data_IF_384172146158
#
_entry.id   IF_384172146158
#
_cell.length_a   1.000
_cell.length_b   1.000
_cell.length_c   1.000
_cell.angle_alpha   90.00
_cell.angle_beta   90.00
_cell.angle_gamma   90.00
#
_symmetry.space_group_name_H-M   'P 1'
#
loop_
_entity.id
_entity.type
_entity.pdbx_description
1 polymer ?
#
# COMPACT_ATOMS: atom_id res chain seq x y z
N UNK A 1 9.95 10.73 -19.34
CA UNK A 1 11.30 10.64 -18.60
C UNK A 1 11.19 9.98 -17.46
N UNK A 2 12.08 8.68 -16.79
CA UNK A 2 12.48 7.99 -15.94
C UNK A 2 12.63 8.70 -14.53
N UNK A 3 11.27 8.69 -13.99
CA UNK A 3 10.97 8.95 -12.36
C UNK A 3 11.92 8.39 -11.71
N UNK A 4 12.24 7.05 -11.79
CA UNK A 4 12.84 5.97 -10.97
C UNK A 4 14.47 6.74 -10.67
N UNK A 5 15.44 7.57 -11.62
CA UNK A 5 16.27 7.58 -11.33
C UNK A 5 16.09 8.72 -10.23
N UNK A 6 15.41 9.64 -9.69
CA UNK A 6 15.66 10.30 -8.28
C UNK A 6 15.00 9.62 -7.24
N UNK A 7 14.46 8.10 -6.96
CA UNK A 7 14.04 7.26 -5.74
C UNK A 7 15.08 7.30 -5.18
N UNK A 8 15.31 7.30 -3.82
CA UNK A 8 16.29 7.00 -3.11
C UNK A 8 16.48 5.28 -2.56
N UNK A 9 15.38 4.95 -3.50
CA UNK A 9 15.33 3.21 -3.29
C UNK A 9 16.73 2.84 -4.21
N UNK A 10 17.61 1.77 -3.72
CA UNK A 10 18.98 1.53 -4.15
C UNK A 10 19.85 2.07 -4.02
N UNK A 11 19.61 3.32 -3.35
CA UNK A 11 20.82 4.22 -3.30
C UNK A 11 21.01 3.99 -1.77
N UNK A 12 22.79 4.53 -1.05
CA UNK A 12 23.03 5.02 -0.15
C UNK A 12 22.62 6.48 0.36
N UNK A 13 22.10 6.02 1.72
CA UNK A 13 21.00 6.99 2.51
C UNK A 13 21.42 7.81 3.77
N UNK A 14 21.86 9.01 3.60
CA UNK A 14 21.70 9.86 4.74
C UNK A 14 20.73 9.79 6.03
N UNK A 15 20.64 9.61 6.87
CA UNK A 15 19.54 9.78 7.75
C UNK A 15 19.74 10.93 8.42
N UNK A 16 18.47 11.90 8.03
CA UNK A 16 18.10 13.21 8.59
C UNK A 16 17.53 13.18 10.09
N UNK A 17 18.66 13.96 10.94
CA UNK A 17 18.80 14.02 12.38
C UNK A 17 17.34 14.63 12.53
N UNK A 18 16.36 15.46 11.61
CA UNK A 18 15.20 16.33 12.02
C UNK A 18 14.56 16.45 11.49
N UNK A 19 13.01 16.27 11.74
CA UNK A 19 11.92 16.61 11.07
C UNK A 19 12.12 17.09 9.26
N UNK A 20 12.09 16.41 8.45
CA UNK A 20 12.09 17.20 7.20
C UNK A 20 10.90 16.07 6.25
N UNK A 21 10.02 17.20 5.42
CA UNK A 21 8.97 16.83 4.89
C UNK A 21 9.44 16.76 3.36
N UNK A 22 10.26 16.88 2.56
CA UNK A 22 11.04 16.99 1.41
C UNK A 22 11.75 15.69 1.31
N UNK A 23 11.51 14.56 2.22
CA UNK A 23 12.34 13.62 2.05
C UNK A 23 11.00 12.51 1.28
N UNK A 24 9.44 13.23 1.15
CA UNK A 24 8.44 12.10 0.31
C UNK A 24 8.95 12.29 -0.65
N UNK A 25 8.92 10.84 -1.66
CA UNK A 25 8.56 10.95 -3.07
C UNK A 25 7.75 10.58 -3.57
N UNK A 26 6.57 11.27 -4.15
CA UNK A 26 5.53 10.81 -4.73
C UNK A 26 5.57 10.34 -5.92
N UNK A 27 5.04 9.21 -6.27
CA UNK A 27 5.40 8.52 -7.50
C UNK A 27 3.86 8.78 -8.27
N UNK A 28 3.84 9.62 -9.54
CA UNK A 28 2.63 9.15 -10.21
C UNK A 28 1.91 8.42 -10.38
N UNK A 29 0.59 7.94 -10.18
CA UNK A 29 0.04 6.52 -10.91
C UNK A 29 -0.25 6.24 -12.56
N UNK A 30 -0.55 7.55 -12.56
CA UNK A 30 -0.96 7.60 -14.14
C UNK A 30 -0.03 6.53 -15.13
N UNK A 31 0.99 6.63 -15.34
CA UNK A 31 1.99 5.79 -16.28
C UNK A 31 1.62 4.08 -16.15
N UNK A 32 1.24 3.78 -14.62
CA UNK A 32 0.75 2.25 -14.29
C UNK A 32 -0.74 2.20 -14.15
N UNK A 33 -1.32 2.67 -14.28
CA UNK A 33 -2.85 2.72 -14.43
C UNK A 33 -3.24 3.06 -16.12
N UNK A 34 -2.35 3.72 -16.90
CA UNK A 34 -2.46 3.86 -18.41
C UNK A 34 -2.00 2.38 -18.93
N UNK A 35 -0.80 1.37 -18.35
CA UNK A 35 -0.64 0.18 -18.64
C UNK A 35 -1.69 -0.88 -18.81
N UNK A 36 -2.64 -1.08 -17.53
CA UNK A 36 -3.87 -1.29 -17.35
C UNK A 36 -4.82 -1.64 -18.02
N UNK A 37 -5.11 -0.41 -18.54
CA UNK A 37 -6.15 0.37 -19.51
C UNK A 37 -7.10 1.00 -18.36
N UNK A 38 -6.46 1.64 -17.66
CA UNK A 38 -7.06 2.44 -16.02
C UNK A 38 -6.59 3.88 -16.71
N UNK A 39 -7.57 4.69 -17.15
CA UNK A 39 -7.44 6.37 -17.44
C UNK A 39 -7.32 7.12 -16.18
N UNK A 40 -7.11 8.76 -16.33
CA UNK A 40 -7.22 9.42 -15.09
C UNK A 40 -8.52 8.94 -14.47
N UNK A 41 -9.69 8.32 -14.85
CA UNK A 41 -10.88 8.03 -13.73
C UNK A 41 -10.58 6.71 -13.72
N UNK A 42 -9.80 5.97 -13.01
CA UNK A 42 -10.09 4.20 -12.75
C UNK A 42 -11.64 3.57 -12.74
N UNK A 43 -12.19 2.80 -13.16
CA UNK A 43 -12.67 2.15 -12.74
C UNK A 43 -13.61 1.38 -11.65
N UNK A 44 -12.76 2.13 -11.02
CA UNK A 44 -12.41 1.89 -9.68
C UNK A 44 -12.49 2.51 -8.32
N UNK A 45 -13.06 2.10 -7.23
CA UNK A 45 -12.81 3.07 -5.57
C UNK A 45 -12.26 1.63 -4.90
N UNK A 46 -11.24 2.81 -3.88
CA UNK A 46 -10.55 2.14 -2.87
C UNK A 46 -9.45 2.63 -2.52
N UNK A 47 -8.68 2.18 -1.44
CA UNK A 47 -7.07 3.06 -0.87
C UNK A 47 -6.75 1.79 -1.02
N UNK A 48 -5.22 2.54 -0.80
CA UNK A 48 -3.95 1.93 0.03
C UNK A 48 -3.97 2.28 1.07
N UNK A 49 -3.81 0.73 2.11
CA UNK A 49 -3.89 1.01 3.70
C UNK A 49 -2.27 0.68 3.75
N UNK A 50 -2.04 1.72 4.86
CA UNK A 50 -0.24 1.31 5.20
C UNK A 50 -0.21 0.90 6.69
N UNK A 51 0.54 0.11 7.02
CA UNK A 51 0.88 -0.16 8.20
C UNK A 51 2.35 0.49 8.99
N UNK A 52 2.51 1.32 9.06
CA UNK A 52 4.02 2.14 9.67
C UNK A 52 3.98 1.64 11.00
N UNK A 53 4.95 0.26 11.12
CA UNK A 53 5.28 0.01 12.79
C UNK A 53 6.29 0.37 13.66
N UNK A 54 7.04 1.19 12.57
CA UNK A 54 8.20 2.21 13.28
C UNK A 54 8.31 3.50 13.59
N UNK A 55 7.17 3.85 14.05
CA UNK A 55 6.52 5.51 14.08
C UNK A 55 7.26 5.82 15.58
N UNK A 56 7.84 7.07 15.47
CA UNK A 56 8.99 7.39 17.09
C UNK A 56 9.20 8.96 16.74
N UNK A 57 8.91 9.60 18.20
CA UNK A 57 9.51 11.19 17.99
C UNK A 57 9.86 11.64 19.48
N UNK A 58 10.41 12.87 19.49
CA UNK A 58 10.52 13.17 21.03
C UNK A 58 9.35 14.12 22.14
N UNK A 59 9.02 14.13 22.59
CA UNK A 59 8.08 15.01 23.52
C UNK A 59 8.92 16.46 24.22
N UNK A 60 7.99 17.32 24.10
CA UNK A 60 8.35 18.47 24.73
C UNK A 60 9.87 18.34 26.07
N UNK A 61 10.16 17.63 26.66
CA UNK A 61 11.17 16.98 27.70
C UNK A 61 12.39 16.16 27.01
N UNK A 62 12.31 15.90 25.35
CA UNK A 62 12.97 14.95 24.87
C UNK A 62 12.96 13.59 25.25
N UNK A 63 11.90 13.28 25.86
CA UNK A 63 11.64 11.75 25.99
C UNK A 63 11.34 11.25 24.53
N UNK A 64 11.78 10.14 24.50
CA UNK A 64 11.45 9.40 23.05
C UNK A 64 9.80 8.67 23.24
N UNK A 65 8.91 8.72 22.33
CA UNK A 65 7.57 7.88 22.44
C UNK A 65 7.35 7.60 20.89
N UNK A 66 6.60 6.27 21.34
CA UNK A 66 6.80 4.92 20.01
C UNK A 66 5.21 4.48 19.69
N UNK A 67 4.94 5.10 18.69
CA UNK A 67 3.40 4.28 18.01
C UNK A 67 3.77 3.47 17.47
N UNK A 68 2.26 3.07 16.69
CA UNK A 68 2.18 2.99 15.13
C UNK A 68 1.22 3.97 14.25
N UNK A 69 1.15 4.08 13.03
CA UNK A 69 0.31 4.52 12.56
C UNK A 69 -0.02 3.78 11.48
N UNK A 70 -1.52 3.94 10.87
CA UNK A 70 -2.46 3.20 10.01
C UNK A 70 -2.60 4.60 8.74
N UNK A 71 -2.16 4.47 7.86
CA UNK A 71 -2.63 5.19 7.09
C UNK A 71 -3.33 4.89 5.68
N UNK A 72 -4.29 5.54 5.45
CA UNK A 72 -5.48 5.36 4.19
C UNK A 72 -4.91 6.46 3.09
N UNK A 73 -4.99 5.88 1.95
CA UNK A 73 -4.38 7.01 0.57
C UNK A 73 -6.05 6.53 -0.55
N UNK A 74 -6.18 6.91 -0.46
CA UNK A 74 -7.41 7.33 -1.73
C UNK A 74 -6.60 6.61 -3.08
N UNK A 75 -7.45 5.98 -3.40
CA UNK A 75 -7.34 5.12 -4.98
C UNK A 75 -7.57 5.96 -6.21
N UNK A 76 -7.72 7.02 -5.66
CA UNK A 76 -8.14 8.23 -7.12
C UNK A 76 -7.01 9.18 -7.10
N UNK A 77 -5.88 9.57 -5.69
CA UNK A 77 -4.76 10.10 -5.63
C UNK A 77 -4.08 10.06 -6.74
N UNK A 78 -3.33 11.54 -7.78
CA UNK A 78 -2.85 11.50 -8.80
C UNK A 78 -1.49 10.50 -8.33
N UNK A 79 -1.27 10.41 -6.72
CA UNK A 79 0.75 10.03 -6.73
C UNK A 79 0.10 8.89 -5.35
N UNK A 80 1.00 8.03 -5.50
CA UNK A 80 1.09 7.08 -4.55
C UNK A 80 2.68 7.67 -4.01
N UNK A 81 2.62 7.24 -2.54
CA UNK A 81 4.37 7.41 -2.36
C UNK A 81 5.42 6.51 -1.75
N UNK A 82 6.51 6.51 -2.21
CA UNK A 82 7.55 5.47 -2.45
C UNK A 82 8.36 5.42 -1.45
N UNK A 83 7.75 3.26 -0.81
CA UNK A 83 8.16 2.87 0.45
C UNK A 83 9.25 3.53 0.97
N UNK A 84 10.41 3.21 0.49
CA UNK A 84 11.99 4.22 1.51
C UNK A 84 11.41 5.06 1.21
N UNK A 85 11.14 5.98 0.60
CA UNK A 85 10.77 7.53 0.78
C UNK A 85 10.19 7.69 2.31
N UNK A 86 8.93 7.21 1.99
CA UNK A 86 8.07 6.95 3.61
C UNK A 86 9.20 6.66 4.65
N UNK A 87 9.52 5.72 4.75
CA UNK A 87 10.56 5.32 5.78
C UNK A 87 11.70 6.52 5.96
N UNK A 88 12.09 6.89 5.28
CA UNK A 88 13.12 7.93 5.53
C UNK A 88 12.23 9.31 6.26
N UNK A 89 10.83 9.59 5.95
CA UNK A 89 10.60 10.75 6.44
C UNK A 89 9.87 10.55 7.75
N UNK A 90 9.44 9.20 7.86
CA UNK A 90 9.56 8.68 9.34
C UNK A 90 10.25 8.80 10.48
N UNK A 91 11.64 7.85 10.05
CA UNK A 91 12.45 8.57 10.76
C UNK A 91 13.32 9.80 10.84
N UNK A 92 12.87 10.56 10.35
CA UNK A 92 13.27 12.19 10.67
C UNK A 92 12.31 12.71 12.14
N UNK A 93 11.28 12.14 12.05
CA UNK A 93 10.78 12.27 13.54
C UNK A 93 11.38 11.24 14.78
N UNK A 94 12.20 10.80 14.52
CA UNK A 94 12.94 10.33 15.77
C UNK A 94 13.56 10.94 16.47
N UNK A 95 14.35 12.39 15.68
CA UNK A 95 15.29 13.36 16.36
C UNK A 95 14.11 14.52 17.06
N UNK A 96 13.04 14.51 16.41
CA UNK A 96 12.46 15.89 16.63
C UNK A 96 11.53 15.88 17.61
N UNK A 97 10.90 17.15 18.10
CA UNK A 97 10.28 17.21 19.41
C UNK A 97 8.74 17.71 18.88
N UNK A 98 7.69 16.88 19.13
CA UNK A 98 6.76 17.06 19.09
C UNK A 98 5.58 17.48 20.16
N UNK A 99 4.46 18.26 20.30
CA UNK A 99 3.72 18.41 21.53
C UNK A 99 3.08 16.91 22.19
N UNK A 100 2.83 16.38 21.12
CA UNK A 100 1.86 14.88 21.34
C UNK A 100 1.73 14.54 20.19
N UNK A 101 1.00 13.30 20.40
CA UNK A 101 0.64 12.17 19.27
C UNK A 101 -0.20 12.93 18.70
N UNK A 102 -1.24 13.93 18.93
CA UNK A 102 -2.18 14.36 17.54
C UNK A 102 -1.94 15.61 17.37
N UNK A 103 -0.55 16.14 17.17
CA UNK A 103 0.81 17.05 16.33
C UNK A 103 1.48 16.10 15.42
N UNK A 104 1.59 15.18 15.87
CA UNK A 104 2.66 14.52 15.05
C UNK A 104 1.35 13.68 13.81
N UNK A 105 0.06 13.47 14.36
CA UNK A 105 -1.10 12.63 13.42
C UNK A 105 -1.32 14.27 12.58
N UNK A 106 -1.11 15.24 13.21
CA UNK A 106 -1.98 16.33 11.83
C UNK A 106 -0.59 16.19 10.72
N UNK A 107 0.81 16.09 11.80
CA UNK A 107 1.74 16.42 10.38
C UNK A 107 2.03 15.18 9.70
N UNK A 108 1.71 14.62 10.04
CA UNK A 108 1.72 13.10 8.93
C UNK A 108 0.37 13.30 7.65
N UNK A 109 -0.53 13.46 8.31
CA UNK A 109 -2.06 14.00 7.56
C UNK A 109 -1.04 15.20 6.49
N UNK A 110 -1.02 15.86 6.81
CA UNK A 110 -0.84 17.14 5.85
C UNK A 110 0.24 17.17 4.54
N UNK A 111 1.72 16.61 5.37
CA UNK A 111 2.43 16.44 4.35
C UNK A 111 1.85 14.87 3.57
N UNK A 112 1.29 14.13 3.76
CA UNK A 112 0.80 12.81 2.86
C UNK A 112 -0.12 13.23 1.94
N UNK A 113 -0.94 14.33 2.26
CA UNK A 113 -2.16 14.92 1.64
C UNK A 113 -1.44 15.50 0.58
N UNK A 114 -0.45 16.04 0.91
CA UNK A 114 0.62 17.47 -0.16
C UNK A 114 0.97 16.32 -1.28
N UNK A 115 2.10 15.40 -1.13
CA UNK A 115 2.67 14.50 -1.55
C UNK A 115 1.74 13.72 -1.98
N UNK A 116 0.98 13.23 -1.64
CA UNK A 116 -0.40 12.68 -3.13
C UNK A 116 -1.07 13.55 -4.17
N UNK A 117 -1.32 14.38 -3.89
CA UNK A 117 -1.69 15.64 -4.68
C UNK A 117 -1.12 16.05 -5.26
N UNK A 118 0.50 16.33 -5.09
CA UNK A 118 1.36 17.45 -5.54
C UNK A 118 1.39 17.70 -7.59
N UNK A 119 1.57 18.97 -7.46
CA UNK A 119 0.79 19.00 -9.49
C UNK A 119 -0.22 19.22 -10.14
N UNK A 120 -1.65 18.87 -8.74
CA UNK A 120 -2.72 19.16 -9.40
C UNK A 120 -3.19 19.33 -7.92
N UNK A 121 -5.05 19.48 -7.99
CA UNK A 121 -6.04 19.94 -7.36
C UNK A 121 -6.01 19.07 -5.89
N UNK A 122 -6.29 19.39 -4.90
CA UNK A 122 -6.51 18.54 -3.67
C UNK A 122 -7.87 17.84 -3.70
N UNK A 123 -8.05 17.18 -3.75
CA UNK A 123 -9.21 16.34 -3.83
C UNK A 123 -10.12 15.69 -2.44
N UNK A 124 -9.06 15.07 -1.59
CA UNK A 124 -9.44 14.02 -0.40
C UNK A 124 -8.07 14.76 0.65
N UNK A 125 -8.28 14.18 1.30
CA UNK A 125 -7.46 14.49 2.22
C UNK A 125 -6.86 12.66 3.10
N UNK A 126 -5.36 12.74 3.66
CA UNK A 126 -5.20 10.66 3.65
C UNK A 126 -5.36 10.88 4.94
N UNK A 127 -5.76 9.56 5.18
CA UNK A 127 -6.48 9.03 6.35
C UNK A 127 -5.61 9.12 7.38
N UNK A 128 -5.11 9.35 8.48
CA UNK A 128 -4.48 8.70 9.34
C UNK A 128 -4.14 8.73 10.56
N UNK A 129 -4.71 7.55 11.67
CA UNK A 129 -4.69 6.89 13.02
C UNK A 129 -3.24 6.57 13.40
N UNK A 130 -3.18 7.14 14.74
CA UNK A 130 -2.04 7.01 15.11
C UNK A 130 -2.37 5.86 16.52
N UNK A 131 -1.79 5.02 16.60
CA UNK A 131 -2.22 4.01 17.65
C UNK A 131 -1.02 3.90 18.92
N UNK A 132 -1.58 4.13 19.89
CA UNK A 132 -0.34 4.62 21.08
C UNK A 132 -0.66 3.29 21.92
N UNK A 133 0.84 2.81 22.56
CA UNK A 133 1.47 1.91 23.06
C UNK A 133 0.38 1.02 24.29
N UNK A 134 -0.83 1.93 25.09
CA UNK A 134 -2.03 1.58 25.65
C UNK A 134 -2.72 0.70 24.59
N UNK A 135 -2.88 0.93 23.64
CA UNK A 135 -3.88 0.78 22.39
C UNK A 135 -3.80 -0.94 21.56
N UNK A 136 -2.04 -1.02 21.44
CA UNK A 136 -1.43 -2.06 20.46
C UNK A 136 -2.26 -3.49 20.96
N UNK A 137 -2.78 -3.75 21.82
CA UNK A 137 -3.18 -4.65 22.73
C UNK A 137 -4.74 -4.76 21.41
N UNK A 138 -5.01 -4.04 20.56
CA UNK A 138 -6.02 -3.80 19.73
C UNK A 138 -6.07 -4.57 18.33
N UNK A 139 -4.53 -4.66 17.96
CA UNK A 139 -4.23 -4.65 16.82
C UNK A 139 -3.99 -5.97 16.34
N UNK A 140 -4.72 -6.97 15.48
CA UNK A 140 -4.93 -7.96 15.59
C UNK A 140 -4.19 -8.59 14.13
N UNK A 141 -3.33 -9.79 14.32
CA UNK A 141 -3.27 -10.98 12.97
C UNK A 141 -4.61 -11.37 12.53
N UNK A 142 -5.51 -11.35 11.66
CA UNK A 142 -6.91 -12.12 10.80
C UNK A 142 -6.19 -12.35 9.52
N UNK A 143 -6.56 -13.60 9.15
CA UNK A 143 -6.77 -14.08 8.26
C UNK A 143 -7.98 -13.74 7.10
N UNK A 144 -7.85 -13.91 6.13
CA UNK A 144 -8.97 -13.23 4.61
C UNK A 144 -10.37 -14.33 4.72
N UNK A 145 -11.74 -14.14 4.46
CA UNK A 145 -12.88 -14.85 4.83
C UNK A 145 -12.91 -15.16 3.21
N UNK A 146 -12.85 -16.67 3.32
CA UNK A 146 -13.70 -17.53 1.81
C UNK A 146 -12.70 -18.69 1.66
N UNK A 147 -13.05 -18.63 0.61
CA UNK A 147 -12.77 -20.64 -0.09
C UNK A 147 -11.09 -20.20 -0.57
N UNK A 148 -10.38 -20.58 0.18
CA UNK A 148 -8.70 -20.86 -0.01
C UNK A 148 -8.82 -21.69 -1.77
N UNK A 149 -8.14 -20.92 -2.42
CA UNK A 149 -7.60 -21.56 -3.52
C UNK A 149 -6.67 -22.28 -3.79
N UNK A 150 -5.81 -22.20 -2.70
CA UNK A 150 -4.65 -22.97 -2.40
C UNK A 150 -4.69 -24.30 -2.09
N UNK A 151 -6.13 -24.91 -1.84
CA UNK A 151 -6.24 -26.47 -1.54
C UNK A 151 -6.27 -27.03 -2.63
N UNK A 152 -6.29 -26.30 -4.14
CA UNK A 152 -6.41 -26.94 -4.91
C UNK A 152 -4.77 -27.32 -5.35
N UNK A 153 -5.02 -28.95 -6.23
CA UNK A 153 -3.59 -29.68 -6.47
C UNK A 153 -3.61 -29.54 -7.94
N UNK A 154 -2.64 -28.43 -8.06
CA UNK A 154 -2.44 -28.44 -9.38
C UNK A 154 -1.36 -28.18 -10.34
N UNK A 155 -1.29 -28.45 -11.31
CA UNK A 155 0.59 -28.00 -11.63
C UNK A 155 0.78 -26.90 -12.44
N UNK A 156 1.86 -25.98 -12.19
CA UNK A 156 1.83 -24.49 -12.31
C UNK A 156 2.93 -24.77 -12.97
N UNK A 157 3.46 -23.95 -14.57
CA UNK A 157 4.21 -24.30 -15.37
C UNK A 157 4.55 -23.19 -15.81
N UNK A 158 3.62 -21.73 -15.71
CA UNK A 158 4.61 -20.38 -15.73
C UNK A 158 4.31 -20.04 -14.62
N UNK A 159 5.13 -18.73 -14.74
CA UNK A 159 5.66 -17.51 -13.46
C UNK A 159 5.57 -16.47 -14.25
N UNK A 160 5.22 -16.01 -14.75
CA UNK A 160 4.70 -14.83 -15.99
C UNK A 160 3.09 -13.87 -15.90
N UNK A 161 3.14 -13.22 -15.48
CA UNK A 161 1.24 -12.54 -15.90
C UNK A 161 0.72 -13.51 -17.40
N UNK A 162 -0.29 -14.26 -17.09
CA UNK A 162 -1.15 -15.30 -18.21
C UNK A 162 -2.59 -15.04 -18.04
N UNK A 163 -2.90 -13.27 -18.52
CA UNK A 163 -4.58 -13.24 -18.61
C UNK A 163 -5.35 -14.05 -19.22
N UNK A 164 -4.43 -15.03 -20.23
CA UNK A 164 -5.64 -16.21 -21.06
C UNK A 164 -5.63 -17.10 -20.10
N UNK A 165 -5.51 -17.63 -19.21
CA UNK A 165 -5.68 -18.22 -17.85
C UNK A 165 -6.77 -18.01 -17.65
N UNK A 166 -7.26 -16.55 -17.74
CA UNK A 166 -9.26 -16.17 -16.77
C UNK A 166 -10.02 -16.64 -17.42
N UNK A 167 -10.72 -17.08 -17.45
CA UNK A 167 -11.67 -18.30 -17.53
C UNK A 167 -12.90 -17.72 -16.74
N UNK A 168 -14.46 -17.66 -17.15
CA UNK A 168 -15.94 -18.04 -16.20
C UNK A 168 -16.95 -19.02 -17.27
N UNK A 169 -17.31 -19.23 -16.60
CA UNK A 169 -19.00 -19.98 -17.09
C UNK A 169 -19.92 -18.96 -17.43
N UNK A 170 -19.89 -18.09 -18.52
CA UNK A 170 -20.48 -17.11 -18.89
C UNK A 170 -21.87 -17.81 -19.59
N UNK A 171 -22.30 -19.30 -19.72
CA UNK A 171 -23.47 -19.91 -20.26
C UNK A 171 -24.50 -20.18 -18.65
N UNK A 172 -23.78 -20.20 -17.41
CA UNK A 172 -24.42 -20.74 -16.12
C UNK A 172 -24.48 -19.59 -15.57
N UNK A 173 -25.80 -19.92 -14.56
CA UNK A 173 -26.39 -18.80 -13.72
C UNK A 173 -25.25 -18.05 -12.87
N UNK A 174 -25.13 -16.86 -12.67
CA UNK A 174 -24.41 -15.82 -11.39
C UNK A 174 -24.26 -16.88 -11.10
N UNK A 175 -23.16 -16.53 -9.46
CA UNK A 175 -22.92 -17.03 -8.94
C UNK A 175 -22.40 -15.64 -7.61
N UNK A 176 -22.43 -15.55 -5.98
CA UNK A 176 -21.71 -14.43 -5.48
C UNK A 176 -20.34 -15.15 -4.82
N UNK A 177 -19.53 -15.15 -5.25
CA UNK A 177 -18.12 -15.91 -4.17
C UNK A 177 -17.12 -15.25 -3.63
N UNK A 178 -15.95 -15.95 -2.34
CA UNK A 178 -15.19 -14.94 -2.25
C UNK A 178 -14.18 -15.53 -2.31
N UNK A 179 -13.15 -15.85 -2.93
CA UNK A 179 -12.15 -16.39 -2.54
C UNK A 179 -10.89 -15.83 -2.19
N UNK A 180 -10.04 -16.34 -1.73
CA UNK A 180 -8.69 -15.96 -1.17
C UNK A 180 -7.28 -17.18 -1.55
N UNK A 181 -5.63 -16.44 -1.63
CA UNK A 181 -5.11 -17.01 -1.82
C UNK A 181 -3.68 -16.56 -0.97
N UNK A 182 -3.22 -16.84 -0.49
CA UNK A 182 -2.21 -16.97 0.55
C UNK A 182 -0.33 -16.55 -0.08
N UNK A 183 -0.54 -17.13 -1.60
CA UNK A 183 0.55 -17.36 -2.33
C UNK A 183 0.73 -16.01 -3.48
N UNK A 184 0.43 -14.75 -3.37
CA UNK A 184 0.33 -13.76 -4.33
C UNK A 184 2.27 -13.73 -3.71
N UNK A 185 2.77 -13.62 -5.04
CA UNK A 185 3.96 -13.34 -5.15
C UNK A 185 4.61 -12.26 -6.53
N UNK A 186 4.95 -11.30 -5.81
CA UNK A 186 5.68 -10.81 -7.27
C UNK A 186 7.20 -10.16 -6.97
N UNK A 187 8.02 -9.39 -7.65
CA UNK A 187 9.06 -8.49 -7.29
C UNK A 187 9.72 -6.90 -7.56
N UNK A 188 9.46 -6.27 -6.31
CA UNK A 188 9.73 -5.04 -6.67
C UNK A 188 10.70 -4.55 -7.88
N UNK A 189 10.00 -3.90 -8.41
CA UNK A 189 10.14 -3.25 -10.11
C UNK A 189 11.81 -2.64 -9.69
N UNK A 190 12.40 -2.05 -8.60
CA UNK A 190 13.20 -0.99 -8.15
C UNK A 190 14.88 -2.35 -8.12
N UNK A 191 14.38 -2.64 -6.52
CA UNK A 191 15.20 -4.06 -5.69
C UNK A 191 15.02 -5.12 -6.38
N UNK A 192 14.04 -5.78 -7.36
CA UNK A 192 14.30 -6.96 -7.22
C UNK A 192 14.04 -7.91 -6.20
N UNK A 193 13.84 -7.40 -4.94
CA UNK A 193 13.19 -8.20 -4.21
C UNK A 193 11.71 -8.87 -4.08
N UNK A 194 11.82 -9.99 -3.63
CA UNK A 194 10.43 -10.76 -3.62
C UNK A 194 9.28 -9.82 -2.60
N UNK A 195 8.39 -9.42 -3.14
CA UNK A 195 6.67 -8.84 -2.50
C UNK A 195 5.94 -9.92 -2.41
N UNK A 196 5.84 -10.10 -0.83
CA UNK A 196 4.64 -11.15 -0.21
C UNK A 196 3.52 -11.03 -0.05
N UNK A 197 2.37 -11.33 -0.15
CA UNK A 197 0.79 -11.15 0.13
C UNK A 197 0.11 -12.10 0.22
N UNK A 198 -0.92 -11.78 0.96
CA UNK A 198 -2.55 -12.21 0.54
C UNK A 198 -3.34 -11.91 -0.53
N UNK A 199 -4.32 -12.19 -1.23
CA UNK A 199 -5.57 -11.73 -1.79
C UNK A 199 -6.59 -12.15 -1.29
N UNK A 200 -7.89 -11.25 -1.49
CA UNK A 200 -9.15 -12.03 -1.19
C UNK A 200 -10.00 -11.32 -2.64
N UNK A 201 -10.61 -11.79 -3.48
CA UNK A 201 -11.79 -11.05 -4.42
C UNK A 201 -12.96 -12.03 -3.56
N UNK A 202 -13.73 -10.83 -3.77
CA UNK A 202 -15.44 -11.24 -3.35
C UNK A 202 -16.06 -10.48 -4.72
N UNK A 203 -16.70 -11.41 -5.52
CA UNK A 203 -17.21 -10.87 -6.64
C UNK A 203 -18.82 -11.52 -6.75
N UNK A 204 -19.80 -11.08 -7.98
CA UNK A 204 -21.18 -11.37 -8.12
C UNK A 204 -21.13 -11.66 -9.84
N UNK A 205 -21.42 -12.69 -10.67
CA UNK A 205 -21.11 -12.61 -12.14
C UNK A 205 -20.50 -14.02 -12.17
N UNK A 206 -20.62 -14.50 -13.46
CA UNK A 206 -20.21 -15.93 -14.04
C UNK A 206 -19.07 -16.29 -12.84
N UNK A 207 -19.30 -17.50 -12.60
CA UNK A 207 -18.65 -17.84 -12.03
C UNK A 207 -17.32 -18.78 -12.65
N UNK A 208 -16.01 -17.79 -12.01
CA UNK A 208 -14.52 -18.02 -11.97
C UNK A 208 -13.91 -19.58 -12.04
N UNK A 209 -13.52 -19.79 -13.09
CA UNK A 209 -12.30 -20.61 -13.39
C UNK A 209 -11.53 -20.74 -12.41
N UNK A 210 -11.91 -21.30 -11.05
CA UNK A 210 -10.76 -21.31 -10.05
C UNK A 210 -9.25 -21.89 -10.22
N UNK A 211 -8.60 -23.00 -11.52
CA UNK A 211 -7.43 -23.47 -11.66
C UNK A 211 -6.69 -22.56 -12.17
N UNK A 212 -7.52 -21.83 -13.25
CA UNK A 212 -7.03 -20.85 -13.98
C UNK A 212 -6.44 -19.62 -13.32
N UNK A 213 -7.35 -18.97 -12.54
CA UNK A 213 -6.75 -18.50 -11.56
C UNK A 213 -6.12 -18.22 -10.38
N UNK A 214 -5.71 -19.63 -10.06
CA UNK A 214 -4.69 -19.59 -8.83
C UNK A 214 -3.22 -19.95 -9.93
N UNK A 215 -3.74 -19.73 -11.08
CA UNK A 215 -2.12 -20.42 -12.44
C UNK A 215 -1.52 -18.73 -12.54
N UNK A 216 -2.60 -18.01 -12.69
CA UNK A 216 -2.36 -16.21 -13.68
C UNK A 216 -1.66 -15.35 -12.43
#
# INVERSE_FOLDING_TARGET
MTYENDSPLGKATAYADQYDPSLLFPLPRLAKREEIGADTRPPFFGADLWTAYELSWLNPRGKPQVALAHITIPAESTHIVESKSFKLYLNSFNGSTFTDAAAVQARLRADLSEAVWRGGPVQASVGVRVVEPDRFGDERVAEFEGLSLDRLDIECTRYTPAPELLTAAFDEQPVEEVLTSDLLKSNCLVTSQPDWGSVQISYSGPQIDQEGLLQY
#
